data_IF_626937183794
#
_entry.id   IF_626937183794
#
_cell.length_a   1.000
_cell.length_b   1.000
_cell.length_c   1.000
_cell.angle_alpha   90.00
_cell.angle_beta   90.00
_cell.angle_gamma   90.00
#
_symmetry.space_group_name_H-M   'P 1'
#
loop_
_entity.id
_entity.type
_entity.pdbx_description
1 polymer ?
#
# COMPACT_ATOMS: atom_id res chain seq x y z
N UNK A 1 -50.93 -17.84 -11.00
CA UNK A 1 -49.18 -18.52 -11.40
C UNK A 1 -48.23 -17.09 -11.53
N UNK A 2 -48.38 -16.42 -10.65
CA UNK A 2 -47.56 -15.08 -11.09
C UNK A 2 -46.53 -14.40 -9.78
N UNK A 3 -46.47 -14.89 -8.53
CA UNK A 3 -45.75 -14.69 -7.52
C UNK A 3 -44.43 -15.16 -7.22
N UNK A 4 -43.88 -16.08 -7.99
CA UNK A 4 -42.67 -16.76 -7.93
C UNK A 4 -41.57 -15.99 -8.83
N UNK A 5 -41.80 -15.07 -9.63
CA UNK A 5 -40.71 -14.81 -10.46
C UNK A 5 -40.08 -13.30 -9.96
N UNK A 6 -41.04 -13.20 -9.07
CA UNK A 6 -40.29 -11.21 -8.40
C UNK A 6 -38.94 -11.33 -7.64
N UNK A 7 -39.53 -12.94 -6.83
CA UNK A 7 -38.74 -13.02 -5.70
C UNK A 7 -37.37 -13.57 -6.23
N UNK A 8 -37.06 -14.25 -7.22
CA UNK A 8 -35.52 -14.52 -8.19
C UNK A 8 -34.73 -13.65 -8.43
N UNK A 9 -35.42 -12.54 -9.10
CA UNK A 9 -34.86 -11.21 -9.36
C UNK A 9 -34.25 -10.01 -8.40
N UNK A 10 -34.80 -10.49 -7.43
CA UNK A 10 -34.63 -9.63 -6.15
C UNK A 10 -32.63 -10.30 -5.28
N UNK A 11 -32.98 -11.69 -5.62
CA UNK A 11 -31.58 -12.20 -4.82
C UNK A 11 -30.57 -12.06 -6.20
N UNK A 12 -30.60 -11.75 -7.60
CA UNK A 12 -29.67 -11.45 -8.67
C UNK A 12 -28.97 -10.12 -8.74
N UNK A 13 -29.66 -8.90 -7.58
CA UNK A 13 -29.03 -7.67 -7.30
C UNK A 13 -27.98 -7.72 -6.43
N UNK A 14 -28.11 -8.63 -5.80
CA UNK A 14 -27.34 -9.05 -4.51
C UNK A 14 -25.50 -9.06 -4.93
N UNK A 15 -25.52 -9.57 -6.34
CA UNK A 15 -24.14 -9.85 -6.87
C UNK A 15 -23.63 -8.44 -7.41
N UNK A 16 -23.63 -7.36 -7.28
CA UNK A 16 -23.28 -6.23 -7.26
C UNK A 16 -22.35 -5.58 -5.50
N UNK A 17 -21.89 -6.51 -5.39
CA UNK A 17 -21.15 -6.39 -4.27
C UNK A 17 -19.97 -5.57 -4.47
N UNK A 18 -19.80 -4.34 -4.58
CA UNK A 18 -18.95 -3.64 -4.68
C UNK A 18 -17.51 -4.04 -4.60
N UNK A 19 -16.41 -3.56 -5.25
CA UNK A 19 -15.15 -3.71 -4.97
C UNK A 19 -14.45 -3.92 -3.54
N UNK A 20 -14.46 -5.29 -2.72
CA UNK A 20 -14.11 -4.66 -1.34
C UNK A 20 -12.51 -4.49 -1.36
N UNK A 21 -12.87 -3.12 -0.73
CA UNK A 21 -11.35 -2.66 -0.22
C UNK A 21 -11.20 -3.19 0.94
N UNK A 22 -10.18 -4.16 1.04
CA UNK A 22 -9.59 -4.89 2.45
C UNK A 22 -8.93 -3.79 2.99
N UNK A 23 -8.79 -2.67 3.09
CA UNK A 23 -8.61 -1.49 3.86
C UNK A 23 -9.00 -1.45 5.54
N UNK A 24 -8.30 -1.88 6.25
CA UNK A 24 -8.69 -1.94 7.94
C UNK A 24 -7.22 -1.54 8.85
N UNK A 25 -7.81 -0.47 9.33
CA UNK A 25 -8.76 0.54 9.80
C UNK A 25 -9.31 0.92 8.48
N UNK A 26 -10.36 2.17 8.07
CA UNK A 26 -10.70 2.65 7.08
C UNK A 26 -9.86 3.91 7.24
N UNK A 27 -9.06 4.74 5.77
CA UNK A 27 -8.56 5.74 6.39
C UNK A 27 -9.67 7.11 6.67
N UNK A 28 -8.84 8.23 6.84
CA UNK A 28 -9.78 9.24 7.11
C UNK A 28 -10.34 9.82 6.03
N UNK A 29 -8.89 10.10 4.55
CA UNK A 29 -9.48 10.44 3.64
C UNK A 29 -9.18 9.03 2.27
N UNK A 30 -10.24 8.55 1.41
CA UNK A 30 -9.76 7.70 1.00
C UNK A 30 -10.56 8.07 -0.78
N UNK A 31 -9.67 7.64 -1.37
CA UNK A 31 -10.16 8.25 -3.06
C UNK A 31 -9.15 7.07 -4.17
N UNK A 32 -10.00 6.47 -4.32
CA UNK A 32 -9.16 5.50 -5.81
C UNK A 32 -9.82 5.62 -6.80
N UNK A 33 -9.33 5.02 -7.96
CA UNK A 33 -9.15 4.50 -8.97
C UNK A 33 -9.74 3.64 -9.83
N UNK A 34 -10.30 3.03 -10.51
CA UNK A 34 -9.92 2.12 -11.65
C UNK A 34 -8.91 1.60 -12.61
N UNK A 35 -7.09 2.27 -12.48
CA UNK A 35 -6.42 2.36 -12.88
C UNK A 35 -5.38 0.92 -12.12
N UNK A 36 -4.44 0.04 -12.64
CA UNK A 36 -4.24 -0.62 -12.00
C UNK A 36 -2.46 -0.47 -12.45
N UNK A 37 -2.13 -1.29 -11.48
CA UNK A 37 -0.35 -0.90 -11.79
C UNK A 37 0.34 -2.16 -11.18
N UNK A 38 0.80 -3.20 -12.26
CA UNK A 38 1.93 -4.12 -12.14
C UNK A 38 3.05 -4.16 -11.13
N UNK A 39 3.04 -5.18 -9.97
CA UNK A 39 4.37 -4.82 -8.87
C UNK A 39 4.97 -6.43 -9.66
N UNK A 40 6.10 -6.30 -9.79
CA UNK A 40 7.27 -7.40 -9.47
C UNK A 40 7.79 -7.53 -8.30
N UNK A 41 7.47 -8.49 -7.97
CA UNK A 41 8.01 -9.29 -6.54
C UNK A 41 9.51 -9.02 -6.25
N UNK A 42 10.42 -9.90 -7.14
CA UNK A 42 11.56 -9.66 -7.26
C UNK A 42 12.02 -8.23 -7.15
N UNK A 43 11.66 -7.50 -8.05
CA UNK A 43 11.62 -6.03 -8.01
C UNK A 43 11.51 -4.81 -7.48
N UNK A 44 10.05 -5.35 -6.71
CA UNK A 44 9.98 -4.26 -5.66
C UNK A 44 10.74 -3.80 -4.59
N UNK A 45 10.74 -2.58 -4.41
CA UNK A 45 11.72 -1.94 -3.28
C UNK A 45 11.24 -0.63 -2.54
N UNK A 46 11.28 -0.30 -1.09
CA UNK A 46 11.18 0.55 -0.42
C UNK A 46 12.04 1.28 -0.65
N UNK A 47 11.93 2.94 -0.61
CA UNK A 47 13.19 3.35 -0.99
C UNK A 47 12.81 4.94 0.17
N UNK A 48 13.95 5.55 0.25
CA UNK A 48 13.69 6.48 0.55
C UNK A 48 14.06 7.90 -0.03
N UNK A 49 13.39 9.11 -0.07
CA UNK A 49 13.36 10.14 -0.68
C UNK A 49 14.63 10.95 -0.26
N UNK A 50 15.22 11.60 -1.76
CA UNK A 50 16.74 11.90 -1.08
C UNK A 50 16.52 13.31 -0.08
N UNK A 51 15.12 13.43 -0.21
CA UNK A 51 14.57 14.87 0.70
C UNK A 51 14.02 14.43 2.00
N UNK A 52 14.02 13.13 2.12
CA UNK A 52 13.30 12.79 3.67
C UNK A 52 14.54 13.04 4.78
N UNK A 53 13.91 13.17 6.08
CA UNK A 53 14.46 13.75 7.25
C UNK A 53 15.44 12.11 7.73
N UNK A 54 14.55 10.92 7.42
CA UNK A 54 14.81 9.78 7.93
C UNK A 54 15.68 9.38 6.28
N UNK A 55 16.59 8.70 6.40
CA UNK A 55 17.61 8.29 5.74
C UNK A 55 18.18 6.56 6.33
N UNK A 56 19.07 6.01 5.09
CA UNK A 56 19.83 4.70 5.78
C UNK A 56 20.26 4.82 6.78
N UNK A 57 19.87 4.10 7.98
CA UNK A 57 20.39 3.70 9.13
C UNK A 57 19.19 4.25 10.39
N UNK A 58 18.16 4.24 9.53
CA UNK A 58 16.70 4.48 10.50
C UNK A 58 16.01 3.11 11.00
N UNK A 59 16.65 2.59 11.84
CA UNK A 59 16.20 0.81 12.02
C UNK A 59 15.05 0.80 11.92
N UNK A 60 14.34 1.58 12.27
CA UNK A 60 12.82 1.59 12.60
C UNK A 60 12.20 1.63 11.23
N UNK A 61 12.66 1.99 10.08
CA UNK A 61 11.86 2.05 8.89
C UNK A 61 12.51 1.03 7.83
N UNK A 62 14.11 0.68 7.95
CA UNK A 62 14.99 -0.28 7.39
C UNK A 62 14.53 -1.49 7.51
N UNK A 63 13.75 -1.62 9.29
CA UNK A 63 13.38 -3.23 9.56
C UNK A 63 12.41 -3.38 9.27
N UNK A 64 11.55 -2.26 9.09
CA UNK A 64 9.64 -2.43 8.55
C UNK A 64 10.14 -2.32 6.98
N UNK A 65 10.84 -1.77 6.11
CA UNK A 65 10.87 -1.94 4.55
C UNK A 65 11.27 -3.54 4.30
N UNK A 66 12.18 -4.28 5.03
CA UNK A 66 12.52 -5.67 4.98
C UNK A 66 11.16 -6.77 5.29
N UNK A 67 10.69 -6.41 6.49
CA UNK A 67 9.18 -6.95 6.96
C UNK A 67 8.27 -6.77 6.22
N UNK A 68 7.97 -6.19 5.60
CA UNK A 68 6.61 -5.62 4.91
C UNK A 68 6.98 -5.89 3.18
N UNK A 69 8.46 -6.73 2.76
CA UNK A 69 8.51 -7.00 1.83
C UNK A 69 8.11 -8.24 2.15
N UNK A 70 8.75 -9.09 2.34
CA UNK A 70 8.51 -10.41 3.11
C UNK A 70 7.04 -10.60 3.47
N UNK A 71 5.91 -9.53 3.72
CA UNK A 71 4.71 -9.86 4.18
C UNK A 71 3.68 -9.82 2.76
N UNK A 72 4.03 -9.09 2.10
CA UNK A 72 3.71 -8.65 0.37
C UNK A 72 4.40 -10.08 -0.38
N UNK A 73 5.40 -10.33 -0.60
CA UNK A 73 5.79 -11.02 -1.50
C UNK A 73 6.10 -12.47 -0.88
N UNK A 74 6.93 -12.70 0.27
CA UNK A 74 7.64 -13.71 1.24
C UNK A 74 8.45 -14.07 0.95
N UNK A 75 9.63 -14.94 1.57
CA UNK A 75 11.41 -14.77 1.22
C UNK A 75 11.41 -15.41 0.36
N UNK A 76 10.52 -16.20 -0.81
CA UNK A 76 11.29 -17.04 -1.83
C UNK A 76 11.49 -15.99 -3.12
N UNK A 77 11.82 -16.23 -3.71
CA UNK A 77 12.08 -16.06 -5.03
C UNK A 77 10.28 -16.22 -6.03
N UNK A 78 10.26 -15.05 -6.72
CA UNK A 78 9.00 -15.66 -7.37
C UNK A 78 9.36 -16.15 -8.77
N UNK A 79 8.62 -17.28 -9.76
CA UNK A 79 8.84 -17.26 -10.65
C UNK A 79 8.28 -16.27 -11.79
N UNK A 80 9.88 -16.15 -12.58
CA UNK A 80 9.38 -14.93 -13.88
C UNK A 80 8.38 -14.90 -14.42
N UNK A 81 7.65 -14.30 -14.38
CA UNK A 81 6.15 -14.25 -15.23
C UNK A 81 6.53 -14.34 -16.86
N UNK A 82 6.17 -15.32 -17.61
CA UNK A 82 6.52 -15.31 -18.87
C UNK A 82 5.36 -14.38 -19.47
N UNK A 83 6.30 -13.54 -19.73
CA UNK A 83 5.73 -12.18 -20.42
C UNK A 83 5.44 -13.28 -21.92
N UNK A 84 4.54 -12.98 -22.03
CA UNK A 84 3.91 -13.19 -23.54
C UNK A 84 3.52 -12.06 -24.22
N UNK A 85 4.22 -11.45 -24.84
CA UNK A 85 4.20 -9.94 -25.35
C UNK A 85 4.28 -8.62 -24.46
N UNK A 86 4.75 -7.65 -25.40
CA UNK A 86 4.68 -6.68 -24.84
C UNK A 86 3.50 -5.73 -24.75
N UNK A 87 2.93 -6.33 -23.50
CA UNK A 87 1.58 -4.97 -23.16
C UNK A 87 2.54 -4.10 -22.45
N UNK A 88 1.99 -2.79 -22.59
CA UNK A 88 2.40 -1.31 -22.15
C UNK A 88 1.68 -1.66 -20.88
N UNK A 89 2.24 -2.06 -19.70
CA UNK A 89 1.45 -2.34 -17.93
C UNK A 89 2.53 -1.02 -17.49
N UNK A 90 1.56 -0.41 -16.83
CA UNK A 90 1.68 0.71 -15.70
C UNK A 90 2.74 -0.25 -14.59
N UNK A 91 3.82 0.09 -14.05
CA UNK A 91 4.20 -0.97 -13.14
C UNK A 91 4.78 0.12 -12.48
N UNK A 92 4.89 -0.17 -10.90
CA UNK A 92 5.00 0.50 -9.74
C UNK A 92 5.39 0.05 -8.72
N UNK A 93 7.06 -0.50 -8.80
CA UNK A 93 8.01 -1.22 -8.23
C UNK A 93 8.79 -0.54 -7.31
N UNK A 94 8.52 1.17 -7.34
CA UNK A 94 9.29 1.55 -6.06
C UNK A 94 8.35 2.51 -5.17
N UNK A 95 8.06 1.92 -3.76
CA UNK A 95 7.46 3.23 -2.66
C UNK A 95 8.42 3.90 -2.61
N UNK A 96 8.13 5.13 -2.58
CA UNK A 96 9.28 6.27 -2.03
C UNK A 96 8.69 6.60 -0.75
N UNK A 97 9.17 6.54 0.33
CA UNK A 97 9.01 7.00 1.57
C UNK A 97 9.84 7.83 1.79
N UNK A 98 9.04 9.41 2.14
CA UNK A 98 9.31 10.62 3.26
C UNK A 98 9.14 11.01 4.30
N UNK A 99 9.71 11.29 4.84
CA UNK A 99 10.07 12.24 6.29
C UNK A 99 10.10 13.31 6.48
N UNK A 100 9.25 14.12 7.23
CA UNK A 100 9.73 15.34 7.52
C UNK A 100 10.45 15.64 8.34
N UNK A 101 9.76 15.15 9.66
CA UNK A 101 10.91 15.38 10.65
C UNK A 101 11.62 14.33 11.33
N UNK A 102 12.88 14.56 11.66
CA UNK A 102 13.76 13.12 12.21
C UNK A 102 13.74 13.01 13.59
N UNK A 103 13.61 11.60 13.64
CA UNK A 103 13.18 10.92 14.52
C UNK A 103 13.11 9.44 15.11
N UNK A 104 14.26 8.79 13.82
CA UNK A 104 14.20 7.56 13.71
C UNK A 104 15.15 6.52 14.96
N UNK A 105 15.45 7.16 16.48
CA UNK A 105 16.11 6.78 17.21
C UNK A 105 15.37 6.76 18.68
N UNK A 106 14.36 7.45 18.55
CA UNK A 106 13.17 7.38 19.61
C UNK A 106 12.26 6.74 19.75
N UNK A 107 11.37 6.31 21.10
CA UNK A 107 10.47 5.81 21.10
C UNK A 107 9.00 6.54 20.74
N UNK A 108 7.92 5.80 20.82
CA UNK A 108 6.89 7.04 20.18
C UNK A 108 6.53 7.44 22.11
N UNK A 109 5.95 8.41 21.79
CA UNK A 109 4.72 9.08 22.70
C UNK A 109 3.40 9.16 22.41
N UNK A 110 2.75 9.24 23.45
CA UNK A 110 1.14 10.48 23.27
C UNK A 110 1.23 11.29 22.14
N UNK A 111 2.27 12.43 22.40
CA UNK A 111 2.26 13.50 21.23
C UNK A 111 2.80 12.93 20.09
N UNK A 112 3.32 11.90 19.52
CA UNK A 112 4.00 11.41 18.51
C UNK A 112 2.95 11.81 17.30
N UNK A 113 3.00 12.42 16.25
CA UNK A 113 2.49 12.65 15.19
C UNK A 113 2.38 11.64 14.18
N UNK A 114 1.18 10.50 14.00
CA UNK A 114 1.06 9.63 13.04
C UNK A 114 0.17 9.85 11.20
N UNK A 115 0.28 11.41 11.64
CA UNK A 115 -0.59 11.63 10.37
C UNK A 115 0.51 11.20 8.70
N UNK A 116 -0.12 10.18 8.09
CA UNK A 116 0.41 10.34 6.31
C UNK A 116 -0.51 10.48 5.22
N UNK A 117 0.06 10.48 4.18
CA UNK A 117 -0.48 10.53 2.64
C UNK A 117 0.17 9.79 1.90
N UNK A 118 -0.39 8.76 1.08
CA UNK A 118 0.15 7.87 0.68
C UNK A 118 -0.99 8.15 -1.05
N UNK A 119 0.19 8.66 -1.99
CA UNK A 119 -0.03 8.91 -3.43
C UNK A 119 0.37 7.46 -4.14
N UNK A 120 -0.32 7.20 -4.79
CA UNK A 120 -0.35 6.00 -6.05
C UNK A 120 -1.01 6.87 -7.30
N UNK A 121 -0.09 7.10 -8.42
CA UNK A 121 -0.64 7.87 -9.79
C UNK A 121 0.48 7.40 -10.97
N UNK A 122 0.28 7.97 -12.37
CA UNK A 122 0.90 7.82 -13.01
C UNK A 122 2.56 8.28 -12.76
N UNK A 123 2.57 9.38 -12.16
CA UNK A 123 3.71 10.28 -11.91
C UNK A 123 3.98 9.74 -10.21
N UNK A 124 3.93 8.89 -9.73
CA UNK A 124 4.59 8.62 -8.03
C UNK A 124 3.41 8.04 -7.34
N UNK A 125 4.06 7.01 -6.77
CA UNK A 125 4.31 5.84 -5.71
C UNK A 125 5.00 6.61 -4.64
N UNK A 126 4.24 7.18 -3.68
CA UNK A 126 5.03 8.52 -2.41
C UNK A 126 4.45 8.17 -1.29
N UNK A 127 4.63 7.87 -0.32
CA UNK A 127 4.59 7.42 1.08
C UNK A 127 4.96 8.92 1.83
N UNK A 128 4.01 10.41 1.98
CA UNK A 128 4.72 11.04 2.84
C UNK A 128 4.26 11.04 4.00
N UNK A 129 4.81 11.36 5.43
CA UNK A 129 4.60 11.51 6.68
C UNK A 129 5.01 12.12 7.69
N UNK A 130 4.95 13.05 8.80
CA UNK A 130 5.32 14.01 9.48
C UNK A 130 6.80 13.62 10.10
N UNK A 131 6.47 12.29 10.65
CA UNK A 131 7.34 11.26 11.79
C UNK A 131 7.06 9.91 11.42
N UNK A 132 8.02 9.35 11.38
CA UNK A 132 8.39 7.82 11.45
C UNK A 132 7.00 7.28 11.86
N UNK A 133 6.33 7.73 13.02
CA UNK A 133 5.29 6.66 13.65
C UNK A 133 4.21 6.95 12.08
N UNK A 134 3.74 8.10 11.16
CA UNK A 134 3.04 8.10 10.34
C UNK A 134 3.30 7.29 9.43
N UNK A 135 4.71 6.94 8.88
CA UNK A 135 5.11 6.25 7.90
C UNK A 135 5.05 4.80 8.23
N UNK A 136 4.92 4.25 9.15
CA UNK A 136 5.21 3.10 9.83
C UNK A 136 3.20 2.72 9.79
N UNK A 137 2.34 3.55 10.51
CA UNK A 137 0.92 3.35 9.60
C UNK A 137 0.26 2.81 8.78
N UNK A 138 1.05 2.85 7.86
CA UNK A 138 0.63 2.47 6.02
C UNK A 138 1.40 1.74 6.17
N UNK A 139 2.20 1.14 6.62
CA UNK A 139 2.93 -0.22 6.47
C UNK A 139 1.96 -1.11 7.56
N UNK A 140 1.49 -0.92 8.42
CA UNK A 140 0.93 -1.93 9.44
C UNK A 140 -0.13 -2.21 8.98
N UNK A 141 -0.56 -3.54 8.59
CA UNK A 141 -1.25 -4.62 8.64
C UNK A 141 -1.71 -5.17 9.54
N UNK A 142 -2.33 -5.11 10.17
CA UNK A 142 -2.43 -5.69 11.58
C UNK A 142 -2.99 -7.67 11.78
N UNK A 143 -2.44 -8.88 11.59
CA UNK A 143 -2.81 -9.74 11.67
C UNK A 143 -4.07 -10.19 12.69
#
# INVERSE_FOLDING_TARGET
>A
MTSSRLWFSLLLAAAFAGRATALWPWPQNFQTSDQRYVLYPNNFQFQYDVSSAAQPGCSVLDEAFQRYRDLLFGSGSWPRPYLTGKRHTLEKNVLVVSVVTPGCNQLPTLESVENYTLTINDDQCLLLSETVWGALRVLYQQD
#
